data_IF_856215759204
#
_entry.id   IF_856215759204
#
_cell.length_a   1.000
_cell.length_b   1.000
_cell.length_c   1.000
_cell.angle_alpha   90.00
_cell.angle_beta   90.00
_cell.angle_gamma   90.00
#
_symmetry.space_group_name_H-M   'P 1'
#
loop_
_entity.id
_entity.type
_entity.pdbx_description
1 polymer ?
#
# COMPACT_ATOMS: atom_id res chain seq x y z
N UNK A 1 25.97 10.50 -18.12
CA UNK A 1 26.21 11.24 -16.39
C UNK A 1 25.06 10.16 -15.30
N UNK A 2 25.90 9.39 -14.39
CA UNK A 2 25.21 8.80 -13.93
C UNK A 2 24.31 8.86 -12.92
N UNK A 3 24.05 10.21 -12.36
CA UNK A 3 22.93 10.97 -11.76
C UNK A 3 21.67 10.73 -12.74
N UNK A 4 21.82 11.06 -13.76
CA UNK A 4 21.01 11.37 -14.89
C UNK A 4 20.09 9.76 -15.26
N UNK A 5 20.89 9.02 -14.83
CA UNK A 5 20.72 7.46 -15.18
C UNK A 5 20.31 6.74 -13.63
N UNK A 6 20.28 6.94 -12.99
CA UNK A 6 19.89 7.05 -10.57
C UNK A 6 18.44 7.69 -11.28
N UNK A 7 18.52 8.96 -11.49
CA UNK A 7 17.13 9.97 -11.48
C UNK A 7 16.12 8.79 -12.61
N UNK A 8 16.30 8.45 -13.93
CA UNK A 8 15.70 7.43 -14.65
C UNK A 8 15.35 6.31 -14.18
N UNK A 9 15.99 5.91 -13.53
CA UNK A 9 15.71 4.74 -12.76
C UNK A 9 14.44 4.94 -11.68
N UNK A 10 14.68 5.73 -10.84
CA UNK A 10 14.03 6.35 -9.67
C UNK A 10 12.82 6.71 -10.17
N UNK A 11 12.38 7.28 -11.02
CA UNK A 11 11.27 8.01 -11.87
C UNK A 11 10.52 6.82 -12.48
N UNK A 12 10.95 6.37 -13.02
CA UNK A 12 10.59 4.88 -13.54
C UNK A 12 9.84 3.64 -12.53
N UNK A 13 10.17 3.97 -11.23
CA UNK A 13 10.13 2.81 -10.24
C UNK A 13 10.66 1.28 -10.46
N UNK A 14 12.23 1.58 -11.28
CA UNK A 14 12.64 0.80 -11.73
C UNK A 14 14.08 -0.18 -10.73
N UNK A 15 13.73 -0.53 -9.68
CA UNK A 15 15.23 -0.92 -8.62
C UNK A 15 16.02 -1.38 -9.20
N UNK A 16 15.51 -2.71 -10.59
CA UNK A 16 17.21 -3.37 -10.91
C UNK A 16 17.91 -1.85 -11.81
N UNK A 17 17.28 -1.05 -12.49
CA UNK A 17 17.98 -0.38 -13.28
C UNK A 17 18.90 0.36 -12.17
N UNK A 18 18.17 0.89 -10.98
CA UNK A 18 18.67 1.46 -10.38
C UNK A 18 19.91 1.05 -9.36
N UNK A 19 20.02 -0.66 -9.06
CA UNK A 19 21.01 -1.33 -8.52
C UNK A 19 22.29 -0.94 -9.36
N UNK A 20 21.64 -1.63 -10.74
CA UNK A 20 23.30 -1.61 -12.23
C UNK A 20 23.37 -0.42 -11.85
N UNK A 21 23.10 0.39 -12.17
CA UNK A 21 23.38 2.06 -12.40
C UNK A 21 24.44 2.29 -10.95
N UNK A 22 23.99 1.91 -9.50
CA UNK A 22 25.19 1.86 -8.11
C UNK A 22 26.01 1.26 -8.98
N UNK A 23 26.11 -0.14 -9.01
CA UNK A 23 27.21 -0.60 -9.62
C UNK A 23 28.20 -0.70 -10.64
N UNK A 24 27.84 -0.20 -12.04
CA UNK A 24 28.67 0.21 -12.90
C UNK A 24 29.27 2.08 -12.30
N UNK A 25 28.77 2.80 -12.05
CA UNK A 25 29.76 3.67 -11.82
C UNK A 25 29.65 4.07 -9.76
N UNK A 26 29.95 2.74 -9.54
CA UNK A 26 30.11 2.98 -8.03
C UNK A 26 31.35 3.76 -7.57
N UNK A 27 32.40 3.21 -8.80
CA UNK A 27 34.15 5.04 -8.45
C UNK A 27 33.05 6.47 -8.23
N UNK A 28 32.13 6.75 -9.09
CA UNK A 28 31.62 7.85 -8.68
C UNK A 28 31.21 8.24 -7.60
N UNK A 29 30.61 7.55 -7.17
CA UNK A 29 29.47 7.54 -6.10
C UNK A 29 30.44 7.60 -4.72
N UNK A 30 31.49 6.81 -4.64
CA UNK A 30 32.00 6.59 -3.39
C UNK A 30 33.14 7.53 -3.11
N UNK A 31 33.03 8.48 -4.28
CA UNK A 31 33.73 9.71 -4.15
C UNK A 31 33.77 11.14 -2.79
N UNK A 32 32.51 10.57 -2.53
CA UNK A 32 32.19 11.50 -1.17
C UNK A 32 31.17 10.76 -0.28
N UNK A 33 31.31 10.41 1.25
CA UNK A 33 30.80 9.75 1.98
C UNK A 33 29.60 9.98 1.80
N UNK A 34 28.59 11.00 2.20
CA UNK A 34 27.62 11.24 2.40
C UNK A 34 26.77 10.63 1.21
N UNK A 35 26.80 10.52 -0.27
CA UNK A 35 26.50 9.87 -1.53
C UNK A 35 25.94 8.47 -1.17
N UNK A 36 26.62 7.66 -0.79
CA UNK A 36 25.98 5.98 -0.42
C UNK A 36 25.06 6.42 0.86
N UNK A 37 25.01 7.37 1.66
CA UNK A 37 24.06 7.18 2.74
C UNK A 37 22.57 7.94 2.36
N UNK A 38 22.97 8.58 1.04
CA UNK A 38 21.62 8.85 0.69
C UNK A 38 21.18 7.92 -0.63
N UNK A 39 22.29 7.55 -1.42
CA UNK A 39 21.69 6.18 -2.15
C UNK A 39 20.79 4.99 -1.88
N UNK A 40 21.04 4.87 -0.39
CA UNK A 40 20.29 3.84 0.53
C UNK A 40 19.32 4.45 0.98
N UNK A 41 19.06 5.23 1.18
CA UNK A 41 17.90 6.10 1.84
C UNK A 41 16.96 6.04 0.83
N UNK A 42 17.68 6.22 -0.48
CA UNK A 42 16.82 6.55 -1.67
C UNK A 42 16.59 5.09 -2.36
N UNK A 43 17.28 4.15 -2.35
CA UNK A 43 16.58 2.67 -3.25
C UNK A 43 15.88 2.11 -1.85
N UNK A 44 15.37 2.45 -0.23
CA UNK A 44 14.78 1.58 0.34
C UNK A 44 13.20 2.60 -0.07
N UNK A 45 13.18 3.72 -0.41
CA UNK A 45 11.94 4.36 -0.96
C UNK A 45 11.69 3.84 -1.88
N UNK A 46 12.22 3.18 -2.85
CA UNK A 46 12.28 3.04 -4.18
C UNK A 46 11.70 1.38 -4.52
N UNK A 47 12.07 1.27 -3.38
CA UNK A 47 12.00 -0.38 -3.07
C UNK A 47 10.75 -0.75 -1.96
N UNK A 48 10.14 0.53 -1.16
CA UNK A 48 8.52 0.34 -0.75
C UNK A 48 7.89 1.28 -1.71
N UNK A 49 8.25 2.09 -2.88
CA UNK A 49 7.26 1.96 -4.27
C UNK A 49 7.06 0.71 -5.16
N UNK A 50 8.10 0.53 -5.42
CA UNK A 50 7.61 -1.06 -5.95
C UNK A 50 7.04 -2.07 -5.13
N UNK A 51 7.06 -1.97 -4.22
CA UNK A 51 6.23 -3.17 -3.03
C UNK A 51 4.66 -2.83 -3.32
N UNK A 52 4.35 -1.41 -3.34
CA UNK A 52 3.26 -1.08 -3.36
C UNK A 52 2.81 -1.55 -4.46
N UNK A 53 3.20 -1.13 -5.71
CA UNK A 53 2.67 -0.66 -7.12
C UNK A 53 2.60 -2.10 -7.58
N UNK A 54 3.40 -3.12 -7.48
CA UNK A 54 3.97 -4.61 -7.99
C UNK A 54 2.44 -5.47 -6.98
N UNK A 55 2.35 -4.73 -5.66
CA UNK A 55 0.98 -5.50 -4.99
C UNK A 55 -0.37 -4.96 -5.09
N UNK A 56 -0.42 -4.05 -6.00
CA UNK A 56 -2.36 -4.02 -6.28
C UNK A 56 -2.92 -4.42 -6.96
N UNK A 57 -2.47 -5.57 -7.92
CA UNK A 57 -3.70 -6.50 -8.89
C UNK A 57 -3.30 -7.86 -8.65
N UNK A 58 -2.49 -8.43 -7.09
CA UNK A 58 -2.67 -9.29 -6.21
C UNK A 58 -3.45 -9.84 -4.98
N UNK A 59 -4.44 -10.34 -4.79
CA UNK A 59 -5.14 -10.74 -3.49
C UNK A 59 -3.95 -11.39 -2.44
N UNK A 60 -2.36 -11.98 -2.83
CA UNK A 60 -1.90 -12.87 -2.10
C UNK A 60 -0.61 -12.98 -3.04
N UNK A 61 0.45 -12.87 -1.92
CA UNK A 61 1.67 -12.55 -2.76
C UNK A 61 2.34 -13.72 -1.81
N UNK A 62 3.42 -14.31 -2.21
CA UNK A 62 4.88 -14.63 -1.84
C UNK A 62 5.85 -14.31 -2.01
N UNK A 63 6.39 -14.55 -0.57
CA UNK A 63 7.63 -13.41 -0.01
C UNK A 63 8.70 -13.46 -1.38
N UNK A 64 9.24 -14.94 -1.88
CA UNK A 64 10.16 -15.22 -3.01
C UNK A 64 9.80 -14.49 -4.24
N UNK A 65 8.14 -14.13 -4.25
CA UNK A 65 8.07 -13.44 -5.58
C UNK A 65 8.49 -11.96 -5.81
N UNK A 66 8.03 -11.29 -3.87
CA UNK A 66 8.82 -10.29 -4.00
C UNK A 66 10.27 -9.79 -3.27
N UNK A 67 10.99 -11.43 -3.59
CA UNK A 67 12.66 -10.66 -3.34
C UNK A 67 13.41 -10.30 -4.91
N UNK A 68 12.73 -11.50 -5.65
CA UNK A 68 13.09 -11.42 -7.45
C UNK A 68 12.88 -10.26 -7.61
N UNK A 69 11.66 -9.49 -7.23
CA UNK A 69 11.31 -7.96 -8.01
C UNK A 69 11.74 -6.47 -7.70
N UNK A 70 11.89 -7.02 -5.99
CA UNK A 70 12.85 -6.27 -5.43
C UNK A 70 14.10 -6.14 -4.94
N UNK A 71 14.78 -6.87 -5.67
CA UNK A 71 16.50 -7.29 -5.64
C UNK A 71 16.68 -7.24 -3.94
N UNK A 72 16.07 -7.89 -3.13
CA UNK A 72 16.56 -8.24 -1.60
C UNK A 72 16.08 -9.63 -0.96
N UNK A 73 16.81 -9.79 0.29
CA UNK A 73 16.68 -11.04 0.95
C UNK A 73 15.56 -10.79 1.24
N UNK A 74 15.21 -12.33 2.12
CA UNK A 74 13.75 -12.57 2.47
C UNK A 74 13.55 -11.67 3.98
N UNK A 75 14.55 -11.20 4.92
CA UNK A 75 14.80 -10.51 6.14
C UNK A 75 14.32 -8.96 5.67
N UNK A 76 14.97 -8.47 4.76
CA UNK A 76 14.88 -7.25 4.09
C UNK A 76 13.14 -6.95 3.71
N UNK A 77 12.72 -7.92 2.71
CA UNK A 77 11.19 -7.89 2.11
C UNK A 77 10.36 -7.86 3.21
N UNK A 78 10.23 -8.70 4.23
CA UNK A 78 9.80 -8.97 5.54
C UNK A 78 9.64 -7.55 6.23
N UNK A 79 10.98 -7.21 6.38
CA UNK A 79 11.04 -5.73 7.30
C UNK A 79 10.30 -4.72 6.12
N UNK A 80 10.70 -4.29 4.97
CA UNK A 80 9.50 -3.68 3.86
C UNK A 80 8.11 -4.25 4.05
N UNK A 81 7.46 -5.23 3.96
CA UNK A 81 6.35 -5.34 4.14
C UNK A 81 5.66 -5.10 5.30
N UNK A 82 6.18 -5.30 6.91
CA UNK A 82 5.82 -4.74 7.91
C UNK A 82 5.65 -3.39 7.72
N UNK A 83 7.13 -2.13 7.67
CA UNK A 83 6.92 -1.40 7.50
C UNK A 83 6.20 -0.59 6.48
N UNK A 84 5.84 -0.88 5.58
CA UNK A 84 4.63 -0.41 4.21
C UNK A 84 3.29 -0.47 4.95
N UNK A 85 3.20 -1.89 5.97
CA UNK A 85 1.74 -2.32 6.27
C UNK A 85 1.60 -0.85 7.76
N UNK A 86 2.81 -0.47 8.52
CA UNK A 86 2.52 0.23 9.65
C UNK A 86 2.67 1.71 9.29
N UNK A 87 2.90 1.70 8.32
CA UNK A 87 2.94 3.10 7.68
C UNK A 87 1.46 3.63 6.51
N UNK A 88 0.70 2.74 6.88
CA UNK A 88 -0.72 2.33 6.01
C UNK A 88 -0.75 2.29 4.57
N UNK A 89 0.76 2.34 3.78
CA UNK A 89 0.76 2.01 1.90
C UNK A 89 0.28 0.95 2.21
N UNK A 90 0.15 -0.11 2.95
CA UNK A 90 0.16 -1.28 2.01
C UNK A 90 -0.95 -2.23 3.28
N UNK A 91 -2.18 -2.51 3.19
CA UNK A 91 -3.79 -2.99 3.61
C UNK A 91 -3.30 -4.23 3.84
N UNK A 92 -2.88 -5.20 4.54
CA UNK A 92 -2.26 -6.21 4.15
C UNK A 92 -2.19 -7.12 5.73
N UNK A 93 -2.55 -8.87 5.37
CA UNK A 93 -1.88 -9.29 6.50
C UNK A 93 -0.96 -10.22 6.44
N UNK A 94 0.57 -10.29 6.90
CA UNK A 94 1.69 -10.94 6.63
C UNK A 94 1.65 -12.32 7.72
N UNK A 95 1.60 -13.50 6.98
CA UNK A 95 2.01 -14.61 7.48
C UNK A 95 3.52 -14.79 7.02
N UNK A 96 4.41 -15.06 8.38
CA UNK A 96 5.91 -15.28 8.32
C UNK A 96 6.54 -16.73 8.16
N UNK A 97 5.47 -17.67 8.74
CA UNK A 97 5.84 -18.79 8.55
C UNK A 97 5.97 -19.52 7.35
N UNK A 98 4.55 -18.83 6.56
CA UNK A 98 4.49 -19.12 4.75
C UNK A 98 5.03 -18.42 4.04
N UNK A 99 5.31 -17.64 4.31
CA UNK A 99 6.12 -16.32 3.56
C UNK A 99 4.85 -15.93 2.29
N UNK A 100 3.85 -15.81 3.33
CA UNK A 100 3.00 -15.11 2.30
C UNK A 100 2.08 -13.97 3.07
N UNK A 101 2.06 -12.38 1.95
CA UNK A 101 1.03 -11.61 2.10
C UNK A 101 -0.06 -11.63 1.23
N UNK A 102 -1.01 -11.18 2.50
CA UNK A 102 -2.42 -11.63 1.95
C UNK A 102 -3.07 -10.04 1.94
N UNK A 103 -3.87 -9.21 0.91
CA UNK A 103 -4.00 -8.48 0.58
C UNK A 103 -5.33 -8.13 1.57
N UNK A 104 -6.10 -7.68 2.22
CA UNK A 104 -6.95 -7.31 2.95
C UNK A 104 -7.78 -6.62 2.27
N UNK A 105 -8.83 -6.64 1.38
CA UNK A 105 -9.74 -6.61 0.57
C UNK A 105 -10.39 -5.01 1.45
N UNK A 106 -10.08 -3.50 0.92
CA UNK A 106 -10.92 -2.98 1.50
C UNK A 106 -12.35 -3.57 0.88
N UNK A 107 -13.39 -3.68 1.43
CA UNK A 107 -14.45 -4.04 0.86
C UNK A 107 -14.98 -2.77 -0.33
N UNK A 108 -14.70 -3.54 -1.34
CA UNK A 108 -15.23 -2.81 -2.38
C UNK A 108 -16.32 -2.52 -1.89
N UNK A 109 -16.62 -0.88 -2.00
CA UNK A 109 -17.97 0.00 -1.13
C UNK A 109 -18.97 -0.73 -1.74
N UNK A 110 -19.44 -1.97 -0.59
CA UNK A 110 -20.24 -3.05 -1.10
C UNK A 110 -21.34 -2.39 -1.66
N UNK A 111 -22.12 -2.68 -2.57
CA UNK A 111 -23.48 -1.85 -3.28
C UNK A 111 -24.73 -2.37 -1.89
N UNK A 112 -24.23 -3.39 -1.01
CA UNK A 112 -24.93 -3.91 -0.09
C UNK A 112 -24.72 -2.82 1.23
N UNK A 113 -24.07 -2.42 0.95
CA UNK A 113 -23.64 -1.30 2.70
C UNK A 113 -24.32 -0.18 2.22
N UNK A 114 -24.39 0.07 0.99
CA UNK A 114 -25.05 1.75 0.75
C UNK A 114 -26.25 1.26 0.39
N UNK A 115 -26.77 0.04 0.19
CA UNK A 115 -28.45 -0.47 0.42
C UNK A 115 -28.36 -0.52 1.53
N UNK A 116 -27.86 -0.77 2.39
CA UNK A 116 -28.45 -0.57 4.05
C UNK A 116 -28.22 0.71 4.65
N UNK A 117 -27.50 1.94 4.27
CA UNK A 117 -27.22 3.00 4.55
C UNK A 117 -28.57 3.38 4.17
N UNK A 118 -29.00 3.44 2.60
CA UNK A 118 -30.43 4.12 2.21
C UNK A 118 -31.08 3.15 2.96
N UNK A 119 -31.29 1.92 3.12
CA UNK A 119 -33.08 1.27 3.97
C UNK A 119 -32.86 2.16 5.23
N UNK A 120 -31.80 2.03 6.16
CA UNK A 120 -31.82 2.50 7.33
C UNK A 120 -32.38 4.11 7.83
N UNK A 121 -31.68 4.94 6.54
CA UNK A 121 -32.44 6.39 6.22
C UNK A 121 -34.20 6.58 6.09
N UNK A 122 -34.70 5.28 5.71
CA UNK A 122 -35.87 5.35 4.96
C UNK A 122 -36.23 5.22 6.19
N UNK A 123 -36.46 3.93 7.01
CA UNK A 123 -36.82 3.52 7.96
C UNK A 123 -36.91 4.28 9.16
N UNK A 124 -35.77 5.49 9.25
CA UNK A 124 -35.86 6.33 10.28
C UNK A 124 -36.39 7.69 9.94
N UNK A 125 -36.78 8.13 8.56
CA UNK A 125 -37.58 8.87 7.99
C UNK A 125 -39.26 8.83 8.29
N UNK A 126 -39.64 7.44 7.84
CA UNK A 126 -40.87 7.17 8.02
C UNK A 126 -41.38 7.00 9.60
N UNK A 127 -40.30 6.41 10.20
CA UNK A 127 -40.48 6.60 12.01
C UNK A 127 -41.02 7.85 12.16
N UNK A 128 -40.11 8.88 11.80
CA UNK A 128 -40.50 10.00 12.36
C UNK A 128 -41.89 11.27 11.95
N UNK A 129 -41.79 10.55 9.99
CA UNK A 129 -43.61 10.67 9.55
C UNK A 129 -44.55 10.39 10.60
N UNK A 130 -44.46 9.51 10.65
CA UNK A 130 -45.59 8.20 11.67
C UNK A 130 -45.69 9.51 13.08
N UNK A 131 -44.58 9.64 13.72
CA UNK A 131 -44.78 10.58 14.93
C UNK A 131 -45.18 11.83 14.94
N UNK A 132 -44.85 12.49 13.94
CA UNK A 132 -45.43 13.71 13.47
C UNK A 132 -47.19 13.45 13.19
N UNK A 133 -47.44 12.47 12.14
CA UNK A 133 -48.93 12.39 12.36
C UNK A 133 -49.83 11.79 13.51
N UNK A 134 -49.09 11.14 14.19
CA UNK A 134 -49.37 10.52 15.47
C UNK A 134 -49.80 11.93 16.33
N UNK A 135 -48.67 13.00 16.28
CA UNK A 135 -48.48 13.90 17.20
C UNK A 135 -50.22 15.36 16.55
N UNK A 136 -49.93 14.98 14.95
CA UNK A 136 -50.84 16.13 14.86
C UNK A 136 -52.66 15.40 14.90
N UNK A 137 -52.51 13.99 15.05
CA UNK A 137 -54.02 13.79 15.24
C UNK A 137 -54.22 13.53 16.68
N UNK A 138 -53.44 14.06 17.28
CA UNK A 138 -53.75 14.19 19.28
C UNK A 138 -53.63 12.48 19.53
N UNK A 139 -52.96 11.68 19.27
CA UNK A 139 -52.88 10.17 19.99
C UNK A 139 -51.33 10.27 20.72
N UNK A 140 -51.97 10.88 21.58
CA UNK A 140 -50.76 10.35 22.45
C UNK A 140 -50.59 8.77 23.16
N UNK A 141 -49.96 7.68 23.13
CA UNK A 141 -50.14 6.83 23.85
C UNK A 141 -49.61 7.35 25.38
#
# INVERSE_FOLDING_TARGET
LPFARLMRAYTRNDVHGFLSTMELDSQSFESEPSIPICLDLLLEKLRLRALVAFSIPYERLCVRRLQDVLHADKEEVERLCLRAMSDGMLNAAFDSEKGVVTMRKKAATQPRKEQLLALNHWATTLHELGKQVMGELGYNP
#
